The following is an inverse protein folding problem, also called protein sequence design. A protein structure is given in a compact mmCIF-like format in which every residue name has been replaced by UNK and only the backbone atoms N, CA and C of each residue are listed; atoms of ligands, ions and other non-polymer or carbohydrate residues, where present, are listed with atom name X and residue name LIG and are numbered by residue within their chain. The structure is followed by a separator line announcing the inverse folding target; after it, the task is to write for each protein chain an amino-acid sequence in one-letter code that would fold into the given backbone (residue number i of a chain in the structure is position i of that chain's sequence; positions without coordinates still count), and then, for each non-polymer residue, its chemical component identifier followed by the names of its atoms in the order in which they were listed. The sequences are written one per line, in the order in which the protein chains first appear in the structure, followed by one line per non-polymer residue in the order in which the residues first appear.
data_IF_424256577531
#
_entry.id   IF_424256577531
#
_cell.length_a   1.000
_cell.length_b   1.000
_cell.length_c   1.000
_cell.angle_alpha   90.00
_cell.angle_beta   90.00
_cell.angle_gamma   90.00
#
_symmetry.space_group_name_H-M   'P 1'
#
loop_
_entity.id
_entity.type
_entity.pdbx_description
1 polymer ?
#
# COMPACT_ATOMS: atom_id res chain seq x y z
N UNK A 1 -15.02 22.22 18.63
CA UNK A 1 -14.62 22.30 17.02
C UNK A 1 -14.95 20.69 16.50
N UNK A 2 -16.07 20.72 15.86
CA UNK A 2 -16.32 19.32 15.30
C UNK A 2 -14.98 18.52 14.27
N UNK A 3 -14.42 17.52 13.54
CA UNK A 3 -13.98 17.24 12.26
C UNK A 3 -14.54 17.76 11.07
N UNK A 4 -16.10 18.35 10.90
CA UNK A 4 -16.39 18.96 9.97
C UNK A 4 -16.40 20.52 9.80
N UNK A 5 -16.15 20.78 11.16
CA UNK A 5 -15.95 22.58 11.34
C UNK A 5 -14.35 23.21 11.36
N UNK A 6 -13.83 21.94 11.78
CA UNK A 6 -11.88 22.07 11.26
C UNK A 6 -11.91 22.01 9.96
N UNK A 7 -12.29 21.28 9.14
CA UNK A 7 -12.01 20.94 7.53
C UNK A 7 -12.41 22.51 6.76
N UNK A 8 -13.93 22.42 7.44
CA UNK A 8 -14.50 23.99 6.72
C UNK A 8 -13.71 24.94 6.93
N UNK A 9 -13.02 25.67 8.15
CA UNK A 9 -12.10 26.72 8.39
C UNK A 9 -10.72 26.31 7.58
N UNK A 10 -9.97 25.37 7.82
CA UNK A 10 -8.67 25.09 6.71
C UNK A 10 -8.96 25.60 5.47
N UNK A 11 -10.21 24.39 4.59
CA UNK A 11 -10.35 24.88 3.52
C UNK A 11 -10.63 26.49 2.71
N UNK A 12 -11.40 27.32 3.88
CA UNK A 12 -11.48 28.63 4.16
C UNK A 12 -10.07 29.26 3.96
N UNK A 13 -9.52 28.90 4.87
CA UNK A 13 -8.33 29.73 5.11
C UNK A 13 -7.31 29.29 3.77
N UNK A 14 -6.97 28.56 3.04
CA UNK A 14 -6.45 28.15 1.83
C UNK A 14 -7.12 28.64 0.58
N UNK A 15 -8.35 28.78 0.73
CA UNK A 15 -8.88 30.11 -0.60
C UNK A 15 -8.75 31.20 -0.44
N UNK A 16 -7.91 31.71 0.84
CA UNK A 16 -7.87 33.15 0.74
C UNK A 16 -6.45 33.32 0.59
N UNK A 17 -5.06 32.24 0.73
CA UNK A 17 -3.73 32.60 -0.05
C UNK A 17 -3.61 32.73 -1.02
N UNK A 18 -2.48 34.14 -1.57
CA UNK A 18 -2.43 34.54 -2.59
C UNK A 18 -1.06 34.36 -2.99
N UNK A 19 -0.20 33.55 -2.36
CA UNK A 19 0.86 32.84 -2.22
C UNK A 19 1.17 31.36 -2.73
N UNK A 20 1.81 31.71 -3.95
CA UNK A 20 2.11 29.94 -4.51
C UNK A 20 2.86 29.31 -3.68
N UNK A 21 4.19 29.94 -2.61
CA UNK A 21 5.01 29.23 -2.11
C UNK A 21 4.81 28.49 -1.25
N UNK A 22 3.86 29.00 -0.47
CA UNK A 22 3.23 28.79 0.85
C UNK A 22 2.11 27.31 0.17
N UNK A 23 1.55 27.64 -0.93
CA UNK A 23 0.63 26.55 -1.37
C UNK A 23 0.84 25.88 -1.83
N UNK A 24 2.10 25.41 -2.36
CA UNK A 24 3.28 24.38 -2.81
C UNK A 24 3.67 23.35 -1.50
N UNK A 25 3.88 24.23 -0.32
CA UNK A 25 4.28 23.98 0.97
C UNK A 25 3.55 23.42 1.57
N UNK A 26 2.20 23.62 1.45
CA UNK A 26 0.93 23.11 2.10
C UNK A 26 0.92 21.78 1.39
N UNK A 27 0.97 21.93 0.08
CA UNK A 27 0.43 20.68 -0.62
C UNK A 27 1.63 19.78 -0.16
N UNK A 28 2.65 19.82 -0.09
CA UNK A 28 3.49 18.98 0.48
C UNK A 28 3.42 18.43 1.36
N UNK A 29 3.11 19.06 2.20
CA UNK A 29 2.54 18.12 3.84
C UNK A 29 1.53 17.67 3.53
N UNK A 30 0.08 17.64 2.76
CA UNK A 30 -0.87 16.81 2.38
C UNK A 30 -0.29 15.68 1.81
N UNK A 31 0.36 15.83 0.74
CA UNK A 31 0.65 14.76 -0.26
C UNK A 31 1.92 13.85 0.42
N UNK A 32 2.51 14.23 1.32
CA UNK A 32 3.12 13.90 2.77
C UNK A 32 2.41 13.07 3.67
N UNK A 33 1.28 13.09 4.25
CA UNK A 33 0.56 12.16 4.76
C UNK A 33 -0.62 11.78 3.88
N UNK A 34 -0.72 11.56 2.85
CA UNK A 34 -1.26 10.67 1.92
C UNK A 34 -0.42 9.09 1.50
N UNK A 35 0.87 9.51 1.94
CA UNK A 35 1.96 8.60 2.03
C UNK A 35 1.63 7.25 2.92
N UNK A 36 0.88 7.27 3.84
CA UNK A 36 0.34 6.39 4.96
C UNK A 36 -0.57 5.20 4.35
N UNK A 37 -1.29 5.84 2.81
CA UNK A 37 -1.46 4.65 1.75
C UNK A 37 -0.74 3.86 1.11
N UNK A 38 0.61 4.31 0.73
CA UNK A 38 1.13 3.56 -0.58
C UNK A 38 2.14 2.06 0.85
N UNK A 39 1.71 1.06 0.62
CA UNK A 39 2.55 -0.23 1.12
C UNK A 39 3.91 0.07 0.33
N UNK A 40 4.71 0.38 1.38
CA UNK A 40 6.36 0.50 0.85
C UNK A 40 7.21 -0.92 0.89
N UNK A 41 7.25 -1.58 0.38
CA UNK A 41 7.81 -2.71 0.20
C UNK A 41 9.82 -3.04 0.96
N UNK A 42 10.12 -3.66 1.59
CA UNK A 42 11.59 -4.06 1.64
C UNK A 42 12.42 -4.08 0.33
N UNK A 43 13.75 -4.30 0.30
CA UNK A 43 14.01 -4.58 -0.96
C UNK A 43 14.36 -6.28 -0.90
N UNK A 44 14.34 -6.66 0.32
CA UNK A 44 13.94 -8.79 0.60
C UNK A 44 12.77 -9.00 -0.29
N UNK A 45 11.74 -8.35 -0.12
CA UNK A 45 10.06 -8.50 -0.23
C UNK A 45 9.86 -7.78 -1.68
N UNK A 46 10.86 -6.95 -2.96
CA UNK A 46 10.70 -6.81 -3.65
C UNK A 46 11.37 -7.95 -4.53
N UNK A 47 12.80 -8.76 -4.09
CA UNK A 47 13.65 -9.77 -4.70
C UNK A 47 12.64 -10.83 -4.79
N UNK A 48 11.88 -11.30 -3.44
CA UNK A 48 10.83 -12.53 -3.33
C UNK A 48 10.15 -12.48 -4.54
N UNK A 49 9.39 -11.12 -5.00
CA UNK A 49 8.15 -11.41 -5.58
C UNK A 49 9.03 -10.91 -7.34
N UNK A 50 9.98 -10.73 -7.63
CA UNK A 50 10.48 -11.03 -8.79
C UNK A 50 10.83 -12.31 -8.95
N UNK A 51 11.54 -13.07 -8.08
CA UNK A 51 11.72 -14.53 -7.97
C UNK A 51 10.67 -15.54 -8.27
N UNK A 52 9.66 -15.07 -7.72
CA UNK A 52 7.97 -15.59 -7.72
C UNK A 52 7.74 -15.56 -9.15
N UNK A 53 7.66 -14.25 -9.55
CA UNK A 53 7.03 -14.24 -10.57
C UNK A 53 7.93 -14.89 -12.46
N UNK A 54 9.64 -15.18 -11.75
CA UNK A 54 10.25 -15.99 -12.67
C UNK A 54 9.93 -17.19 -12.30
N UNK A 55 10.08 -18.00 -11.39
CA UNK A 55 9.64 -19.52 -10.63
C UNK A 55 7.97 -20.09 -11.15
N UNK A 56 6.99 -19.01 -11.69
CA UNK A 56 5.92 -19.47 -11.90
C UNK A 56 5.94 -19.01 -13.73
N UNK A 57 6.82 -18.41 -14.22
CA UNK A 57 7.08 -18.46 -15.86
C UNK A 57 7.82 -20.28 -16.63
N UNK A 58 8.27 -20.15 -14.88
CA UNK A 58 9.46 -21.40 -15.28
C UNK A 58 8.70 -22.81 -15.14
N UNK A 59 7.51 -22.65 -14.38
CA UNK A 59 6.58 -23.61 -13.99
C UNK A 59 7.08 -24.59 -12.94
N UNK A 60 7.75 -23.66 -12.12
CA UNK A 60 8.27 -23.75 -10.90
C UNK A 60 7.23 -23.52 -9.94
N UNK A 61 5.62 -23.69 -9.85
CA UNK A 61 4.67 -23.35 -8.84
C UNK A 61 3.88 -24.67 -8.46
N UNK A 62 3.27 -24.84 -7.57
CA UNK A 62 2.27 -25.94 -7.14
C UNK A 62 0.93 -25.07 -7.24
N UNK A 63 -0.10 -25.88 -7.70
CA UNK A 63 -1.71 -25.17 -7.91
C UNK A 63 -2.28 -25.04 -6.49
N UNK A 64 -2.91 -24.05 -5.94
CA UNK A 64 -3.90 -24.07 -5.23
C UNK A 64 -4.48 -25.34 -4.49
N UNK A 65 -5.07 -26.26 -5.63
CA UNK A 65 -5.45 -27.48 -5.58
C UNK A 65 -4.77 -28.76 -5.00
N UNK A 66 -3.84 -28.37 -6.03
CA UNK A 66 -2.28 -29.90 -5.10
C UNK A 66 -2.28 -29.61 -3.55
N UNK A 67 -1.68 -28.14 -3.60
CA UNK A 67 -0.79 -27.82 -2.25
C UNK A 67 -1.95 -28.07 -1.46
N UNK A 68 -3.28 -28.13 -1.21
CA UNK A 68 -4.79 -28.35 -0.95
C UNK A 68 -4.68 -30.10 -0.36
N UNK A 69 -4.63 -30.87 -1.41
CA UNK A 69 -4.65 -32.40 -1.09
C UNK A 69 -3.30 -32.76 -0.11
N UNK A 70 -1.86 -32.61 -0.87
CA UNK A 70 -1.34 -32.30 0.00
C UNK A 70 -1.42 -32.37 1.33
N UNK A 71 -2.00 -31.21 2.06
CA UNK A 71 -2.24 -30.68 3.27
C UNK A 71 -3.08 -31.62 3.82
N UNK A 72 -4.23 -32.00 3.03
CA UNK A 72 -4.97 -33.07 3.49
C UNK A 72 -4.80 -34.00 3.94
N UNK A 73 -3.72 -35.15 2.68
CA UNK A 73 -3.34 -36.34 3.23
C UNK A 73 -2.07 -36.49 4.48
N UNK A 74 -1.35 -35.15 4.81
CA UNK A 74 -0.66 -34.83 5.73
C UNK A 74 -1.51 -34.76 7.19
N UNK A 75 -2.66 -34.38 7.28
CA UNK A 75 -3.74 -34.19 8.45
C UNK A 75 -4.05 -35.71 8.53
N UNK A 76 -4.50 -36.37 7.29
CA UNK A 76 -5.24 -37.79 7.71
C UNK A 76 -4.03 -39.20 7.95
N UNK A 77 -2.52 -38.56 7.70
CA UNK A 77 -1.67 -39.41 8.12
C UNK A 77 -1.51 -39.49 9.70
N UNK A 78 -2.06 -38.59 10.64
CA UNK A 78 -2.04 -38.46 11.91
C UNK A 78 -2.82 -39.52 13.00
#
# INVERSE_FOLDING_TARGET
MTMLELKSILIHRISEINDIQFLEAIKTILDGKAKDTVLVLTEEQKQEIIQSRKDIKEGLFISNEELDKEIQAWLSAK
#
